data_IF_805672714013
#
_entry.id   IF_805672714013
#
_cell.length_a   1.000
_cell.length_b   1.000
_cell.length_c   1.000
_cell.angle_alpha   90.00
_cell.angle_beta   90.00
_cell.angle_gamma   90.00
#
_symmetry.space_group_name_H-M   'P 1'
#
loop_
_entity.id
_entity.type
_entity.pdbx_description
1 polymer ?
#
# COMPACT_ATOMS: atom_id res chain seq x y z
N UNK A 1 26.70 -6.90 26.12
CA UNK A 1 26.73 -5.88 25.34
C UNK A 1 27.64 -6.44 24.17
N UNK A 2 27.56 -6.20 22.95
CA UNK A 2 28.96 -6.52 21.43
C UNK A 2 29.31 -5.61 21.74
N UNK A 3 30.78 -6.25 21.40
CA UNK A 3 31.42 -5.46 20.90
C UNK A 3 31.45 -4.16 19.53
N UNK A 4 31.45 -3.10 19.50
CA UNK A 4 31.34 -2.06 18.28
C UNK A 4 32.67 -2.68 17.27
N UNK A 5 32.45 -3.32 16.45
CA UNK A 5 33.30 -3.83 15.70
C UNK A 5 33.89 -3.14 14.95
N UNK A 6 33.34 -1.63 14.41
CA UNK A 6 34.06 -0.83 13.18
C UNK A 6 34.05 0.64 13.81
N UNK A 7 35.41 1.16 14.19
CA UNK A 7 35.69 1.95 14.58
C UNK A 7 36.89 2.90 13.47
N UNK A 8 36.40 4.32 13.31
CA UNK A 8 37.37 5.13 12.64
C UNK A 8 37.68 6.56 13.71
N UNK A 9 39.04 6.85 13.27
CA UNK A 9 39.22 7.96 14.18
C UNK A 9 38.70 9.61 13.61
N UNK A 10 38.28 10.03 12.97
CA UNK A 10 37.28 10.70 12.65
C UNK A 10 36.25 10.40 11.00
N UNK A 11 35.81 11.50 10.48
CA UNK A 11 35.01 11.38 9.56
C UNK A 11 35.63 10.98 7.96
N UNK A 12 36.81 11.79 7.93
CA UNK A 12 37.44 11.58 6.78
C UNK A 12 38.20 10.14 6.79
N UNK A 13 38.98 9.67 7.65
CA UNK A 13 38.82 8.18 7.98
C UNK A 13 37.89 7.24 7.91
N UNK A 14 36.79 7.30 8.19
CA UNK A 14 35.29 7.09 7.56
C UNK A 14 35.21 7.11 6.21
N UNK A 15 35.57 8.23 5.53
CA UNK A 15 35.46 8.47 4.06
C UNK A 15 36.18 8.10 3.30
N UNK A 16 37.63 7.54 3.66
CA UNK A 16 38.32 6.85 3.16
C UNK A 16 38.45 5.16 2.88
N UNK A 17 37.95 4.92 3.60
CA UNK A 17 38.01 3.41 4.41
C UNK A 17 36.82 2.30 3.60
N UNK A 18 36.91 0.93 3.33
CA UNK A 18 36.00 0.10 2.65
C UNK A 18 35.57 0.05 4.44
N UNK A 19 34.31 0.29 4.07
CA UNK A 19 33.28 -0.19 5.03
C UNK A 19 31.67 -0.87 4.10
N UNK A 20 31.63 -2.45 4.85
CA UNK A 20 30.69 -3.15 4.64
C UNK A 20 29.46 -2.45 5.28
N UNK A 21 29.20 -1.51 4.11
CA UNK A 21 27.66 -0.71 4.41
C UNK A 21 26.06 -1.95 5.01
N UNK A 22 26.46 -3.29 3.95
CA UNK A 22 25.19 -4.52 4.73
C UNK A 22 25.58 -4.67 6.00
N UNK A 23 27.06 -5.60 6.07
CA UNK A 23 27.84 -5.80 7.52
C UNK A 23 27.27 -4.88 8.43
N UNK A 24 27.15 -3.51 8.37
CA UNK A 24 27.03 -2.82 9.24
C UNK A 24 25.40 -2.80 9.60
N UNK A 25 24.23 -2.55 8.65
CA UNK A 25 23.05 -2.82 8.63
C UNK A 25 22.77 -3.90 9.88
N UNK A 26 23.27 -4.96 9.83
CA UNK A 26 23.10 -6.06 10.87
C UNK A 26 23.49 -6.14 12.03
N UNK A 27 24.85 -5.26 12.41
CA UNK A 27 25.14 -5.01 13.81
C UNK A 27 24.93 -3.33 14.52
N UNK A 28 24.03 -2.72 13.67
CA UNK A 28 23.81 -1.46 13.86
C UNK A 28 23.93 -0.37 14.58
N UNK A 29 25.47 -0.66 14.95
CA UNK A 29 26.42 0.59 15.86
C UNK A 29 27.64 0.66 14.80
N UNK A 30 28.42 1.99 15.19
CA UNK A 30 29.63 2.54 14.39
C UNK A 30 30.24 3.24 15.42
N UNK A 31 31.70 3.64 15.76
CA UNK A 31 32.32 4.43 16.51
C UNK A 31 33.47 5.94 15.11
N UNK A 32 33.05 6.90 15.75
CA UNK A 32 33.53 7.52 14.63
C UNK A 32 34.14 8.99 15.87
N UNK A 33 35.19 9.53 16.18
CA UNK A 33 36.01 10.38 16.86
C UNK A 33 35.83 9.81 18.27
N UNK A 34 35.60 8.89 18.28
CA UNK A 34 35.54 8.25 19.97
C UNK A 34 34.15 8.30 20.30
N UNK A 35 33.42 8.54 19.48
CA UNK A 35 31.75 8.63 19.76
C UNK A 35 31.16 7.64 19.15
N UNK A 36 30.36 7.00 19.62
CA UNK A 36 29.31 6.19 19.25
C UNK A 36 28.16 6.14 18.75
N UNK A 37 27.37 5.46 17.72
CA UNK A 37 26.61 6.05 16.86
C UNK A 37 25.96 4.65 16.49
N UNK A 38 24.67 4.47 16.93
CA UNK A 38 23.55 3.64 16.19
C UNK A 38 23.47 4.07 14.78
N UNK A 39 23.17 2.89 13.70
CA UNK A 39 22.74 3.02 12.55
C UNK A 39 21.32 2.32 12.01
N UNK A 40 20.36 2.74 11.60
CA UNK A 40 19.11 2.18 11.50
C UNK A 40 18.64 2.52 9.99
N UNK A 41 17.99 1.69 9.61
CA UNK A 41 17.28 2.06 8.52
C UNK A 41 15.91 3.01 8.14
N UNK A 42 16.07 3.63 7.89
CA UNK A 42 14.64 4.26 7.34
C UNK A 42 13.82 3.29 6.61
N UNK A 43 12.17 4.02 6.64
CA UNK A 43 11.94 3.21 5.59
C UNK A 43 11.67 3.61 4.01
N UNK A 44 12.40 4.83 3.82
CA UNK A 44 12.80 4.84 2.13
C UNK A 44 14.09 4.06 2.34
N UNK A 45 14.88 3.01 2.91
CA UNK A 45 15.92 2.25 2.72
C UNK A 45 17.13 3.15 3.08
N UNK A 46 17.20 3.98 3.59
CA UNK A 46 18.41 5.44 3.76
C UNK A 46 18.66 4.89 4.80
N UNK A 47 19.79 5.12 4.99
CA UNK A 47 20.92 5.01 6.80
C UNK A 47 21.01 6.24 6.87
N UNK A 48 19.90 5.80 8.44
CA UNK A 48 19.71 7.11 9.75
C UNK A 48 21.01 6.75 10.55
N UNK A 49 21.87 7.95 11.15
CA UNK A 49 22.69 7.63 12.29
C UNK A 49 22.37 8.56 13.40
N UNK A 50 22.03 7.86 14.35
CA UNK A 50 21.77 9.04 15.53
C UNK A 50 23.15 8.45 16.86
N UNK A 51 23.28 9.39 17.71
CA UNK A 51 24.43 9.09 18.68
C UNK A 51 23.91 8.19 19.96
N UNK A 52 23.93 7.25 20.33
CA UNK A 52 23.65 6.88 21.30
C UNK A 52 24.15 7.44 22.74
N UNK A 53 22.59 7.46 23.44
CA UNK A 53 22.85 8.16 24.29
C UNK A 53 22.27 8.98 24.87
N UNK A 54 20.88 9.78 23.82
CA UNK A 54 20.25 10.81 24.21
C UNK A 54 18.93 10.05 24.15
N UNK A 55 17.89 10.58 25.18
CA UNK A 55 16.76 10.38 25.33
C UNK A 55 15.77 11.07 23.99
N UNK A 56 14.87 10.25 23.26
CA UNK A 56 13.86 11.16 22.64
C UNK A 56 13.27 11.35 22.94
N UNK A 57 13.04 13.25 22.71
CA UNK A 57 11.90 14.24 22.62
C UNK A 57 11.08 14.26 21.64
N UNK A 58 9.87 13.65 21.32
CA UNK A 58 9.11 14.62 20.38
C UNK A 58 8.11 15.42 20.86
N UNK A 59 9.00 16.78 20.49
CA UNK A 59 7.64 17.59 20.97
C UNK A 59 8.18 18.94 20.37
N UNK A 60 8.04 19.69 19.73
CA UNK A 60 8.28 20.93 19.27
C UNK A 60 9.68 21.21 18.80
N UNK A 61 9.92 21.69 17.88
CA UNK A 61 10.45 22.60 17.11
C UNK A 61 10.80 22.52 15.27
N UNK A 62 10.32 23.70 15.11
CA UNK A 62 10.73 24.22 13.32
C UNK A 62 11.65 25.38 13.51
N UNK A 63 12.61 25.30 12.73
CA UNK A 63 13.76 26.05 12.23
C UNK A 63 14.70 26.38 13.07
N UNK A 64 15.82 26.34 12.46
CA UNK A 64 17.20 27.29 12.75
C UNK A 64 17.43 26.68 11.10
N UNK A 65 18.27 27.34 10.83
CA UNK A 65 19.50 26.94 9.28
C UNK A 65 21.02 26.95 10.04
N UNK A 66 21.72 26.16 9.70
CA UNK A 66 23.16 26.29 9.80
C UNK A 66 23.76 25.29 10.73
N UNK A 67 24.18 24.33 10.35
CA UNK A 67 25.15 23.05 11.38
C UNK A 67 24.52 21.81 10.85
N UNK A 68 25.20 20.97 10.02
CA UNK A 68 25.05 19.84 9.54
C UNK A 68 25.32 19.17 10.96
N UNK A 69 23.88 18.15 11.50
CA UNK A 69 24.96 17.40 12.68
C UNK A 69 26.01 16.75 12.62
N UNK A 70 27.18 15.86 12.89
CA UNK A 70 28.24 15.10 12.61
C UNK A 70 27.10 13.52 12.40
N UNK A 71 25.68 13.06 12.96
CA UNK A 71 24.84 12.12 12.54
C UNK A 71 24.67 12.30 10.92
N UNK A 72 24.41 13.42 10.82
CA UNK A 72 23.66 13.76 9.21
C UNK A 72 25.19 13.69 8.60
N UNK A 73 26.29 13.62 8.61
CA UNK A 73 27.39 13.69 7.82
C UNK A 73 27.67 12.58 7.73
N UNK A 74 27.67 11.90 8.97
CA UNK A 74 28.00 10.01 8.40
C UNK A 74 27.19 9.24 7.84
N UNK A 75 25.76 9.60 7.93
CA UNK A 75 24.32 8.84 7.47
C UNK A 75 24.63 9.20 5.52
N UNK A 76 24.97 10.35 5.45
CA UNK A 76 24.95 10.60 4.53
C UNK A 76 26.11 9.94 3.36
N UNK A 77 27.39 10.38 3.89
CA UNK A 77 28.57 9.27 3.62
C UNK A 77 28.36 7.73 3.53
N UNK A 78 27.65 7.59 4.56
CA UNK A 78 27.13 5.60 3.97
C UNK A 78 26.28 5.57 3.26
N UNK A 79 25.23 6.15 2.75
CA UNK A 79 24.32 6.33 1.98
C UNK A 79 25.18 6.70 0.53
N UNK A 80 26.62 7.49 0.67
CA UNK A 80 26.94 7.70 -0.75
C UNK A 80 28.12 6.44 -1.35
N UNK A 81 28.59 6.13 -0.11
CA UNK A 81 29.21 4.69 -0.22
C UNK A 81 28.50 3.42 -0.81
N UNK A 82 26.74 3.24 -0.45
CA UNK A 82 25.50 2.38 -1.12
C UNK A 82 25.66 2.20 -2.13
N UNK A 83 25.91 3.50 -2.71
CA UNK A 83 25.53 4.04 -4.48
C UNK A 83 26.36 3.62 -5.04
N UNK A 84 28.00 3.79 -4.51
CA UNK A 84 29.23 3.44 -5.25
C UNK A 84 29.87 2.08 -5.23
N UNK A 85 29.20 0.90 -4.60
CA UNK A 85 29.60 -0.41 -4.69
C UNK A 85 28.63 -1.30 -5.67
N UNK A 86 28.76 -0.65 -7.42
CA UNK A 86 27.94 -1.84 -8.30
C UNK A 86 29.66 -2.12 -9.11
N UNK A 87 29.50 -3.31 -9.45
CA UNK A 87 30.44 -4.14 -10.17
C UNK A 87 30.23 -4.07 -11.79
N UNK A 88 31.04 -3.34 -11.91
CA UNK A 88 31.48 -3.18 -13.77
C UNK A 88 31.41 -4.48 -14.37
N UNK A 89 30.42 -5.29 -14.52
CA UNK A 89 30.94 -6.70 -15.84
C UNK A 89 30.86 -6.06 -17.54
N UNK A 90 31.66 -6.25 -17.71
CA UNK A 90 32.71 -5.87 -19.31
C UNK A 90 31.69 -6.94 -20.28
N UNK A 91 31.41 -6.20 -21.52
CA UNK A 91 30.88 -6.67 -22.65
C UNK A 91 32.27 -8.33 -23.09
N UNK A 92 31.59 -9.10 -23.89
CA UNK A 92 32.14 -9.58 -25.35
C UNK A 92 31.14 -11.15 -25.17
N UNK A 93 30.31 -11.57 -26.12
CA UNK A 93 30.48 -11.28 -27.63
C UNK A 93 29.63 -12.28 -28.17
N UNK A 94 29.37 -12.10 -29.55
CA UNK A 94 28.90 -11.97 -30.87
C UNK A 94 27.83 -13.43 -30.85
N UNK A 95 27.21 -14.18 -31.09
CA UNK A 95 27.11 -14.90 -32.45
C UNK A 95 25.93 -15.04 -33.11
N UNK A 96 25.18 -14.78 -34.77
CA UNK A 96 24.35 -14.74 -35.52
C UNK A 96 23.72 -16.17 -35.53
N UNK A 97 22.86 -16.30 -35.60
CA UNK A 97 21.47 -16.81 -36.50
C UNK A 97 20.15 -16.60 -36.90
N UNK A 98 20.18 -16.93 -38.66
CA UNK A 98 18.96 -15.84 -38.85
C UNK A 98 17.71 -16.51 -39.11
N UNK A 99 16.75 -15.48 -39.48
CA UNK A 99 15.65 -15.97 -40.34
C UNK A 99 14.62 -16.37 -40.05
N UNK A 100 13.58 -15.85 -40.18
CA UNK A 100 12.66 -16.61 -41.01
C UNK A 100 11.22 -15.50 -40.74
N UNK A 101 10.86 -14.65 -41.45
CA UNK A 101 9.23 -13.84 -41.79
C UNK A 101 8.13 -14.43 -42.10
N UNK A 102 7.20 -14.26 -41.24
CA UNK A 102 5.86 -15.14 -42.00
C UNK A 102 4.91 -13.51 -41.82
N UNK A 103 4.95 -12.63 -42.64
CA UNK A 103 3.85 -12.18 -43.06
C UNK A 103 2.44 -12.72 -43.79
N UNK A 104 1.45 -12.98 -42.84
CA UNK A 104 -0.26 -13.59 -42.93
C UNK A 104 -1.37 -11.93 -42.93
N UNK A 105 -1.64 -11.84 -43.50
CA UNK A 105 -2.71 -10.33 -43.99
C UNK A 105 -4.00 -10.98 -43.66
N UNK A 106 -4.78 -10.12 -43.12
CA UNK A 106 -6.43 -10.44 -42.67
C UNK A 106 -7.15 -11.31 -43.25
N UNK A 107 -8.20 -11.62 -42.74
CA UNK A 107 -9.71 -12.89 -42.63
C UNK A 107 -10.85 -13.03 -41.65
N UNK A 108 -11.27 -12.31 -41.78
CA UNK A 108 -12.49 -12.72 -41.16
C UNK A 108 -13.24 -13.87 -41.47
N UNK A 109 -13.30 -14.82 -40.39
CA UNK A 109 -14.89 -15.10 -40.01
C UNK A 109 -14.98 -15.59 -38.64
N UNK A 110 -16.00 -15.69 -38.00
CA UNK A 110 -16.80 -16.56 -36.86
C UNK A 110 -16.48 -17.68 -37.46
N UNK A 111 -15.97 -18.81 -36.05
CA UNK A 111 -16.70 -19.99 -35.31
C UNK A 111 -16.58 -20.05 -34.06
N UNK A 112 -17.38 -20.57 -33.29
CA UNK A 112 -17.80 -20.74 -31.86
C UNK A 112 -16.87 -21.82 -31.81
N UNK A 113 -15.73 -22.14 -31.28
CA UNK A 113 -15.04 -23.64 -30.11
C UNK A 113 -14.31 -23.00 -29.11
N UNK A 114 -14.68 -23.58 -28.09
CA UNK A 114 -13.97 -23.73 -26.83
C UNK A 114 -12.80 -23.71 -27.20
N UNK A 115 -12.12 -22.18 -26.87
CA UNK A 115 -10.98 -22.18 -26.48
C UNK A 115 -11.05 -21.99 -25.00
N UNK A 116 -10.23 -22.80 -24.17
CA UNK A 116 -10.08 -22.03 -22.57
C UNK A 116 -9.04 -21.23 -22.88
N UNK A 117 -9.41 -19.85 -22.92
CA UNK A 117 -8.27 -18.67 -22.40
C UNK A 117 -8.35 -18.67 -21.14
N UNK A 118 -6.91 -18.85 -20.65
CA UNK A 118 -6.83 -18.37 -18.94
C UNK A 118 -7.08 -17.08 -19.18
N UNK A 119 -7.67 -17.16 -18.57
CA UNK A 119 -8.30 -15.57 -17.44
C UNK A 119 -7.98 -14.07 -19.07
N UNK A 120 -9.21 -14.14 -19.51
CA UNK A 120 -9.40 -12.68 -20.01
C UNK A 120 -9.49 -11.63 -19.13
N UNK A 121 -8.80 -10.78 -19.09
CA UNK A 121 -8.96 -9.76 -18.05
C UNK A 121 -10.31 -8.85 -18.35
N UNK A 122 -10.97 -8.14 -17.20
CA UNK A 122 -12.46 -7.41 -17.69
C UNK A 122 -11.87 -6.64 -18.72
N UNK A 123 -13.11 -6.25 -19.50
CA UNK A 123 -12.80 -4.60 -20.21
C UNK A 123 -12.74 -3.36 -19.36
N UNK A 124 -11.69 -2.47 -19.54
CA UNK A 124 -11.02 -1.86 -18.84
C UNK A 124 -11.87 -0.27 -18.56
N UNK A 125 -12.87 -0.05 -19.60
CA UNK A 125 -13.57 1.29 -20.15
C UNK A 125 -13.74 2.25 -19.03
N UNK A 126 -14.44 1.55 -17.84
CA UNK A 126 -14.86 2.13 -16.93
C UNK A 126 -13.56 2.29 -15.68
N UNK A 127 -12.83 1.65 -15.83
CA UNK A 127 -11.59 1.84 -14.87
C UNK A 127 -10.97 3.12 -15.25
N UNK A 128 -10.45 3.03 -17.04
CA UNK A 128 -9.76 4.46 -17.40
C UNK A 128 -10.79 5.28 -17.75
N UNK A 129 -11.50 5.18 -17.52
CA UNK A 129 -12.77 7.12 -17.62
C UNK A 129 -12.60 7.36 -16.33
N UNK A 130 -12.80 6.66 -15.04
CA UNK A 130 -12.79 7.40 -13.71
C UNK A 130 -11.27 7.77 -13.39
N UNK A 131 -10.32 7.11 -13.90
CA UNK A 131 -9.08 7.89 -13.78
C UNK A 131 -9.04 9.06 -14.81
N UNK A 132 -9.44 9.01 -15.84
CA UNK A 132 -9.14 10.26 -16.54
C UNK A 132 -10.08 11.03 -16.13
N UNK A 133 -11.38 11.29 -15.51
CA UNK A 133 -12.13 12.11 -14.67
C UNK A 133 -11.51 12.92 -13.58
N UNK A 134 -10.91 11.99 -12.91
CA UNK A 134 -9.83 12.18 -11.58
C UNK A 134 -8.62 13.01 -12.32
N UNK A 135 -8.46 12.84 -13.59
CA UNK A 135 -7.01 13.54 -14.20
C UNK A 135 -7.69 14.68 -14.63
N UNK A 136 -8.89 14.84 -15.32
CA UNK A 136 -9.19 16.00 -15.92
C UNK A 136 -9.41 16.91 -14.23
N UNK A 137 -9.81 16.87 -13.56
CA UNK A 137 -10.25 17.56 -12.15
C UNK A 137 -9.25 18.10 -11.80
N UNK A 138 -8.06 17.34 -11.70
CA UNK A 138 -6.84 17.50 -10.92
C UNK A 138 -5.99 18.86 -12.09
N UNK A 139 -6.44 18.87 -13.74
CA UNK A 139 -5.88 19.42 -14.31
C UNK A 139 -6.80 20.99 -14.44
N UNK A 140 -8.18 20.78 -14.36
CA UNK A 140 -9.18 21.77 -13.90
C UNK A 140 -8.88 22.64 -12.52
N UNK A 141 -8.13 21.73 -11.33
CA UNK A 141 -7.95 21.97 -10.52
C UNK A 141 -6.65 23.31 -10.37
N UNK A 142 -5.24 22.81 -11.48
CA UNK A 142 -4.48 23.51 -12.05
C UNK A 142 -3.35 22.92 -11.40
N UNK A 143 -3.32 21.84 -10.22
CA UNK A 143 -2.55 21.03 -9.39
C UNK A 143 -2.02 19.64 -10.32
N UNK A 144 -0.87 19.63 -10.13
CA UNK A 144 0.34 18.68 -9.80
C UNK A 144 0.21 18.05 -8.66
N UNK A 145 0.05 17.90 -8.13
CA UNK A 145 0.73 17.53 -6.48
C UNK A 145 -0.48 16.55 -6.01
N UNK A 146 0.46 15.24 -5.81
CA UNK A 146 0.17 13.82 -5.84
C UNK A 146 -0.68 13.80 -4.39
N UNK A 147 -0.62 14.57 -3.35
CA UNK A 147 -1.26 14.89 -2.24
C UNK A 147 -2.77 15.52 -2.39
N UNK A 148 -2.55 16.19 -3.64
CA UNK A 148 -4.10 17.21 -3.55
C UNK A 148 -4.69 16.24 -4.87
N UNK A 149 -4.14 16.07 -5.87
CA UNK A 149 -4.88 14.52 -6.55
C UNK A 149 -5.34 13.36 -5.64
N UNK A 150 -4.83 13.10 -4.48
CA UNK A 150 -5.50 12.18 -3.60
C UNK A 150 -6.76 12.62 -2.94
N UNK A 151 -6.81 13.96 -2.90
CA UNK A 151 -7.73 14.57 -2.47
C UNK A 151 -8.87 14.91 -3.03
N UNK A 152 -8.41 14.90 -4.34
CA UNK A 152 -9.60 14.99 -5.08
C UNK A 152 -10.54 13.03 -5.35
N UNK A 153 -9.21 12.16 -5.14
CA UNK A 153 -9.70 10.65 -5.33
C UNK A 153 -10.40 10.67 -3.95
N UNK A 154 -10.16 10.84 -3.19
CA UNK A 154 -11.10 11.27 -1.78
C UNK A 154 -11.90 11.40 -1.20
N UNK A 155 -12.37 12.85 -2.23
CA UNK A 155 -13.90 13.33 -1.98
C UNK A 155 -14.74 12.61 -2.67
N UNK A 156 -14.67 11.61 -3.57
CA UNK A 156 -15.66 10.64 -4.08
C UNK A 156 -15.81 9.62 -3.31
N UNK A 157 -17.14 9.90 -2.47
CA UNK A 157 -17.50 9.44 -0.83
C UNK A 157 -18.98 8.44 -1.66
N UNK A 158 -19.06 7.22 -0.83
CA UNK A 158 -20.24 6.69 -1.26
C UNK A 158 -21.59 7.28 -0.48
N UNK A 159 -22.34 7.29 -1.43
CA UNK A 159 -24.03 7.52 -0.53
C UNK A 159 -24.83 6.91 0.00
N UNK A 160 -24.61 7.04 1.72
CA UNK A 160 -24.89 6.41 2.03
C UNK A 160 -25.64 7.06 3.61
N UNK A 161 -26.83 7.11 4.34
CA UNK A 161 -26.96 7.37 5.73
C UNK A 161 -25.74 7.23 6.44
N UNK A 162 -25.03 7.98 7.09
CA UNK A 162 -24.17 7.37 8.27
C UNK A 162 -24.42 6.82 9.47
N UNK A 163 -23.95 5.96 10.62
CA UNK A 163 -24.61 5.33 11.37
C UNK A 163 -24.34 6.48 12.48
N UNK A 164 -25.39 6.30 13.46
CA UNK A 164 -25.46 7.62 14.46
C UNK A 164 -24.21 6.96 15.43
N UNK A 165 -23.60 8.03 16.39
CA UNK A 165 -23.08 8.11 17.22
C UNK A 165 -23.45 6.80 18.75
N UNK A 166 -24.28 7.02 18.87
CA UNK A 166 -24.80 6.05 19.55
C UNK A 166 -25.23 4.20 19.59
N UNK A 167 -24.52 4.30 18.83
CA UNK A 167 -24.55 2.88 17.81
C UNK A 167 -23.08 2.35 17.88
N UNK A 168 -22.26 3.58 17.70
CA UNK A 168 -20.73 3.11 17.38
C UNK A 168 -20.04 2.21 19.17
N UNK A 169 -20.84 2.39 19.99
CA UNK A 169 -19.97 2.21 21.23
C UNK A 169 -20.39 0.18 20.64
N UNK A 170 -21.25 -0.45 20.18
CA UNK A 170 -21.94 -1.38 20.43
C UNK A 170 -20.64 -1.97 19.23
N UNK A 171 -20.72 -1.36 18.34
CA UNK A 171 -19.89 -1.96 17.15
C UNK A 171 -18.15 -2.50 17.45
N UNK A 172 -17.92 -1.30 18.20
CA UNK A 172 -16.58 -1.53 18.84
C UNK A 172 -16.43 -2.55 19.86
N UNK A 173 -17.51 -2.71 20.42
CA UNK A 173 -17.58 -4.04 21.42
C UNK A 173 -17.98 -5.10 21.33
N UNK A 174 -18.24 -5.20 19.97
CA UNK A 174 -18.52 -6.61 19.13
C UNK A 174 -17.37 -6.91 18.34
N UNK A 175 -16.44 -5.83 17.38
CA UNK A 175 -15.33 -5.94 17.38
C UNK A 175 -14.33 -6.06 18.11
N UNK A 176 -14.00 -6.11 19.18
CA UNK A 176 -13.34 -6.32 20.67
C UNK A 176 -13.69 -7.59 21.61
N UNK A 177 -14.67 -8.44 21.02
CA UNK A 177 -15.00 -9.28 21.24
C UNK A 177 -14.73 -10.67 20.98
N UNK A 178 -14.36 -10.13 19.00
CA UNK A 178 -13.66 -11.37 18.09
C UNK A 178 -12.66 -11.31 18.51
N UNK A 179 -11.78 -10.22 19.00
CA UNK A 179 -9.98 -10.22 19.23
C UNK A 179 -9.88 -11.30 20.10
N UNK A 180 -8.78 -12.13 19.54
CA UNK A 180 -8.29 -13.50 20.22
C UNK A 180 -8.96 -14.52 19.48
N UNK A 181 -10.33 -14.40 19.16
CA UNK A 181 -10.56 -16.06 18.89
C UNK A 181 -10.28 -15.90 17.37
N UNK A 182 -10.13 -17.38 17.38
CA UNK A 182 -10.21 -18.20 16.48
C UNK A 182 -8.75 -17.83 15.65
N UNK A 183 -7.64 -17.59 16.53
CA UNK A 183 -6.70 -17.27 15.95
C UNK A 183 -6.67 -15.82 14.77
N UNK A 184 -7.33 -15.06 15.38
CA UNK A 184 -7.89 -14.09 15.12
C UNK A 184 -7.04 -12.72 15.62
N UNK A 185 -6.27 -11.70 15.41
CA UNK A 185 -6.30 -10.37 16.21
C UNK A 185 -6.77 -9.17 15.30
N UNK A 186 -7.49 -8.72 16.18
CA UNK A 186 -8.22 -7.23 15.79
C UNK A 186 -7.06 -5.98 16.18
N UNK A 187 -6.90 -4.97 16.24
CA UNK A 187 -6.62 -3.87 16.38
C UNK A 187 -6.65 -3.00 15.43
N UNK A 188 -6.50 -1.37 16.24
CA UNK A 188 -6.45 -0.27 14.90
C UNK A 188 -5.19 0.38 14.61
N UNK A 189 -5.11 0.98 13.38
CA UNK A 189 -4.31 1.06 12.52
C UNK A 189 -2.90 1.88 12.83
N UNK A 190 -3.69 2.76 14.08
CA UNK A 190 -2.56 2.99 14.51
C UNK A 190 -1.42 2.83 15.72
N UNK A 191 -1.80 1.41 15.98
CA UNK A 191 -0.95 0.73 16.86
C UNK A 191 -0.35 -0.37 15.94
N UNK A 192 -0.18 -0.35 15.06
CA UNK A 192 0.83 -1.38 14.10
C UNK A 192 1.82 -1.37 14.81
N UNK A 193 2.50 -0.64 15.42
CA UNK A 193 4.17 -0.68 16.07
C UNK A 193 4.03 -1.43 17.32
N UNK A 194 2.99 -1.91 17.57
CA UNK A 194 2.72 -2.94 19.16
C UNK A 194 2.47 -4.06 18.81
N UNK A 195 2.43 -4.89 19.79
CA UNK A 195 2.45 -6.48 19.69
C UNK A 195 2.30 -7.05 20.87
N UNK A 196 1.96 -8.29 20.77
CA UNK A 196 1.54 -9.24 21.81
C UNK A 196 0.88 -8.46 23.01
N UNK A 197 0.90 -8.70 24.47
CA UNK A 197 -0.17 -8.34 25.23
C UNK A 197 -0.30 -6.85 25.25
N UNK A 198 0.78 -6.28 24.84
CA UNK A 198 1.08 -5.15 24.96
C UNK A 198 -0.47 -3.94 24.13
N UNK A 199 0.06 -4.93 22.77
CA UNK A 199 -1.15 -4.60 21.65
C UNK A 199 -2.34 -5.04 22.20
N UNK A 200 -2.78 -5.71 23.06
CA UNK A 200 -3.98 -6.55 23.51
C UNK A 200 -3.94 -5.55 24.28
N UNK A 201 -3.48 -4.84 25.13
CA UNK A 201 -3.74 -4.36 26.43
C UNK A 201 -4.34 -2.60 25.86
N UNK A 202 -3.32 -2.15 24.39
CA UNK A 202 -3.99 -1.00 24.27
C UNK A 202 -5.01 -1.06 23.31
N UNK A 203 -5.14 -2.40 22.71
CA UNK A 203 -6.36 -1.99 21.80
C UNK A 203 -8.01 -2.05 22.58
N UNK A 204 -7.70 -2.71 23.53
CA UNK A 204 -8.90 -2.82 24.62
C UNK A 204 -9.00 -1.52 24.79
N UNK A 205 -8.11 -0.70 25.61
CA UNK A 205 -8.12 0.95 26.08
C UNK A 205 -8.25 1.62 25.09
N UNK A 206 -8.40 1.45 23.71
CA UNK A 206 -8.63 2.59 22.31
C UNK A 206 -9.76 2.35 22.32
N UNK A 207 -10.54 0.95 21.89
CA UNK A 207 -11.28 0.81 21.66
C UNK A 207 -12.86 1.38 22.34
N UNK A 208 -12.34 1.01 23.74
CA UNK A 208 -13.30 1.55 25.07
C UNK A 208 -13.28 3.11 25.30
N UNK A 209 -12.11 3.54 25.72
CA UNK A 209 -12.60 5.01 25.75
C UNK A 209 -12.22 6.18 25.19
N UNK A 210 -11.21 5.80 23.44
CA UNK A 210 -10.78 6.61 22.97
C UNK A 210 -12.08 7.53 21.82
N UNK A 211 -12.26 8.87 21.75
CA UNK A 211 -12.88 9.38 21.35
C UNK A 211 -13.09 8.90 19.65
N UNK A 212 -11.63 9.06 19.56
CA UNK A 212 -11.17 8.86 17.72
C UNK A 212 -11.52 7.48 17.11
N UNK A 213 -11.79 6.35 18.44
CA UNK A 213 -12.00 4.91 18.30
C UNK A 213 -12.77 4.81 16.83
N UNK A 214 -14.28 5.11 16.99
CA UNK A 214 -15.03 4.96 15.55
C UNK A 214 -14.55 5.29 14.28
N UNK A 215 -13.38 5.98 14.22
CA UNK A 215 -13.29 7.05 13.34
C UNK A 215 -12.08 5.78 12.11
N UNK A 216 -11.32 5.16 13.35
CA UNK A 216 -10.11 4.66 12.51
C UNK A 216 -10.38 3.43 11.51
N UNK A 217 -9.50 2.88 10.98
CA UNK A 217 -9.44 1.64 10.76
C UNK A 217 -9.09 0.22 11.47
N UNK A 218 -9.28 -0.89 11.52
CA UNK A 218 -8.94 -1.67 12.23
C UNK A 218 -8.15 -2.93 11.40
N UNK A 219 -7.19 -3.37 11.49
CA UNK A 219 -6.47 -4.86 11.08
C UNK A 219 -7.07 -6.18 11.51
N UNK A 220 -7.34 -6.77 10.72
CA UNK A 220 -8.10 -8.04 11.08
C UNK A 220 -6.80 -9.22 10.30
N UNK A 221 -5.62 -9.80 11.47
CA UNK A 221 -5.16 -10.94 10.66
C UNK A 221 -4.81 -12.14 11.72
N UNK A 222 -4.13 -12.72 11.07
CA UNK A 222 -3.99 -14.24 12.02
C UNK A 222 -3.03 -13.63 13.07
N UNK A 223 -2.87 -14.70 14.32
CA UNK A 223 -2.28 -14.19 15.11
C UNK A 223 -0.85 -14.88 15.24
N UNK A 224 0.40 -14.15 15.63
CA UNK A 224 0.94 -14.07 15.11
C UNK A 224 1.88 -14.39 13.34
N UNK A 225 0.72 -13.95 13.04
CA UNK A 225 1.11 -13.35 11.36
C UNK A 225 0.91 -11.70 11.44
N UNK A 226 2.07 -11.35 10.52
CA UNK A 226 1.61 -9.90 10.22
C UNK A 226 2.12 -9.51 8.79
N UNK A 227 1.36 -8.87 7.95
CA UNK A 227 1.67 -8.52 6.91
C UNK A 227 2.81 -7.63 6.33
N UNK A 228 3.35 -8.50 5.84
CA UNK A 228 4.87 -7.27 5.37
C UNK A 228 3.98 -6.33 4.11
N UNK A 229 4.65 -5.34 4.22
CA UNK A 229 4.22 -4.45 3.11
C UNK A 229 4.07 -4.99 1.50
N UNK A 230 5.39 -5.56 1.22
CA UNK A 230 6.03 -6.16 -0.10
C UNK A 230 4.83 -7.76 -0.03
N UNK A 231 4.29 -8.13 0.61
CA UNK A 231 3.49 -9.13 0.48
C UNK A 231 2.15 -8.94 0.13
N UNK A 232 1.46 -7.56 -0.23
CA UNK A 232 0.65 -7.28 -0.59
C UNK A 232 -0.07 -6.84 -2.11
N UNK A 233 -0.14 -7.80 -3.04
CA UNK A 233 0.19 -8.08 -4.21
C UNK A 233 -1.35 -7.59 -4.81
N UNK A 234 -2.62 -7.31 -4.16
CA UNK A 234 -3.65 -7.01 -5.15
C UNK A 234 -5.19 -7.06 -3.29
N UNK A 235 -6.13 -6.50 -3.81
CA UNK A 235 -6.73 -5.88 -2.68
C UNK A 235 -8.27 -6.11 -3.59
N UNK A 236 -9.02 -7.06 -2.53
CA UNK A 236 -10.57 -6.74 -2.74
C UNK A 236 -11.22 -5.63 -1.68
N UNK A 237 -11.65 -4.15 -2.50
CA UNK A 237 -12.42 -3.25 -1.21
C UNK A 237 -13.84 -4.09 -1.32
N UNK A 238 -14.36 -3.79 -0.76
CA UNK A 238 -16.04 -3.85 0.36
C UNK A 238 -16.83 -2.48 0.97
N UNK A 239 -17.38 -2.55 -0.10
CA UNK A 239 -18.61 -1.16 0.19
C UNK A 239 -19.96 -1.31 0.83
N UNK A 240 -20.09 -1.58 2.14
CA UNK A 240 -21.85 -1.86 2.69
C UNK A 240 -22.12 -0.69 3.42
N UNK A 241 -23.50 -1.12 3.44
CA UNK A 241 -23.99 0.28 4.35
C UNK A 241 -23.88 0.33 5.78
N UNK A 242 -23.74 1.48 6.46
CA UNK A 242 -22.77 1.19 7.49
C UNK A 242 -23.58 0.37 8.77
N UNK A 243 -25.07 -0.08 8.76
CA UNK A 243 -25.84 -0.55 9.53
C UNK A 243 -25.48 -2.31 9.48
N UNK A 244 -24.59 -2.63 8.65
CA UNK A 244 -23.74 -3.73 8.48
C UNK A 244 -22.70 -3.88 8.62
N UNK A 245 -22.13 -2.88 9.87
CA UNK A 245 -20.66 -2.82 10.18
C UNK A 245 -20.65 -4.52 10.74
N UNK A 246 -21.44 -4.58 12.03
CA UNK A 246 -21.10 -6.15 12.66
C UNK A 246 -20.77 -7.26 11.86
N UNK A 247 -21.46 -7.56 10.84
CA UNK A 247 -21.76 -8.64 9.78
C UNK A 247 -20.70 -8.29 9.19
N UNK A 248 -20.32 -7.34 8.39
CA UNK A 248 -18.80 -6.66 7.74
C UNK A 248 -17.36 -7.44 8.60
N UNK A 249 -17.75 -7.49 10.02
CA UNK A 249 -16.77 -7.43 10.59
C UNK A 249 -17.04 -9.29 10.84
N UNK A 250 -17.95 -9.71 10.79
CA UNK A 250 -17.83 -11.13 11.37
C UNK A 250 -17.50 -11.69 9.96
N UNK A 251 -17.90 -11.39 9.13
CA UNK A 251 -17.15 -12.04 7.57
C UNK A 251 -15.71 -12.01 6.98
N UNK A 252 -15.52 -10.68 7.76
CA UNK A 252 -13.89 -10.02 7.59
C UNK A 252 -13.13 -11.20 8.62
N UNK A 253 -13.58 -11.10 9.69
CA UNK A 253 -12.75 -12.20 10.93
C UNK A 253 -12.97 -13.75 10.16
N UNK A 254 -14.14 -14.19 9.88
CA UNK A 254 -14.30 -15.48 9.27
C UNK A 254 -13.67 -15.93 8.15
N UNK A 255 -13.44 -15.07 6.93
CA UNK A 255 -12.68 -15.22 5.92
C UNK A 255 -11.34 -15.43 5.89
N UNK A 256 -10.68 -14.57 7.04
CA UNK A 256 -9.41 -14.22 6.98
C UNK A 256 -8.71 -15.71 7.99
N UNK A 257 -9.96 -15.81 8.86
CA UNK A 257 -9.49 -17.24 9.68
C UNK A 257 -9.57 -18.75 8.68
N UNK A 258 -10.49 -18.57 7.63
CA UNK A 258 -10.67 -19.88 6.94
C UNK A 258 -9.91 -20.16 5.81
N UNK A 259 -9.39 -18.38 4.88
CA UNK A 259 -9.01 -18.99 3.79
C UNK A 259 -7.22 -18.28 3.97
N UNK A 260 -6.63 -19.06 3.64
CA UNK A 260 -5.31 -18.53 3.71
C UNK A 260 -4.49 -18.07 2.46
N UNK A 261 -5.37 -17.65 1.19
CA UNK A 261 -5.01 -17.01 0.65
C UNK A 261 -5.30 -15.69 0.86
N UNK A 262 -6.39 -15.15 1.73
CA UNK A 262 -6.04 -13.99 2.20
C UNK A 262 -4.94 -13.48 3.44
N UNK A 263 -4.58 -12.60 2.91
CA UNK A 263 -2.82 -12.49 3.52
C UNK A 263 -3.54 -11.10 5.20
N UNK A 264 -4.88 -11.00 5.20
CA UNK A 264 -5.36 -10.28 6.19
C UNK A 264 -6.51 -9.54 5.36
N UNK A 265 -7.29 -8.42 6.60
CA UNK A 265 -8.08 -7.50 6.35
C UNK A 265 -7.83 -6.34 7.02
N UNK A 266 -8.68 -5.60 6.32
CA UNK A 266 -9.02 -4.03 7.22
C UNK A 266 -10.18 -3.70 6.91
N UNK A 267 -11.24 -3.20 8.28
CA UNK A 267 -12.08 -2.70 8.11
C UNK A 267 -12.27 -0.97 8.67
N UNK A 268 -13.25 -0.49 8.48
CA UNK A 268 -13.62 0.66 8.94
C UNK A 268 -14.20 0.55 10.31
N UNK A 269 -14.08 1.86 11.64
CA UNK A 269 -14.41 1.73 12.31
C UNK A 269 -16.19 2.46 11.70
N UNK A 270 -16.91 2.11 12.74
CA UNK A 270 -18.80 2.52 12.90
C UNK A 270 -18.65 4.08 12.05
N UNK A 271 -18.01 4.60 12.64
CA UNK A 271 -18.17 6.29 12.28
C UNK A 271 -17.69 6.72 11.03
N UNK A 272 -16.58 5.67 10.33
CA UNK A 272 -15.76 6.19 9.15
C UNK A 272 -16.66 5.13 7.97
N UNK A 273 -17.53 4.08 8.28
CA UNK A 273 -17.79 3.80 6.56
C UNK A 273 -19.01 4.80 6.38
N UNK A 274 -18.97 5.64 5.23
CA UNK A 274 -19.44 6.17 4.47
C UNK A 274 -18.56 7.41 4.47
N UNK A 275 -17.84 7.82 5.11
CA UNK A 275 -17.11 8.79 5.37
C UNK A 275 -15.21 8.70 4.51
N UNK A 276 -15.29 7.94 4.09
CA UNK A 276 -14.11 7.26 2.91
C UNK A 276 -14.40 6.45 1.70
N UNK A 277 -13.67 5.93 0.69
CA UNK A 277 -13.91 5.36 -0.47
C UNK A 277 -14.17 3.62 -0.19
N UNK A 278 -13.66 3.05 0.92
CA UNK A 278 -13.31 1.80 1.51
C UNK A 278 -14.35 1.39 2.70
N UNK A 279 -15.15 0.91 3.20
CA UNK A 279 -15.59 0.45 4.22
C UNK A 279 -15.12 -1.35 4.63
N UNK A 280 -14.40 -1.48 4.03
CA UNK A 280 -13.05 -3.03 3.96
C UNK A 280 -12.58 -3.16 3.11
N UNK A 281 -11.28 -4.22 3.35
CA UNK A 281 -10.69 -3.94 2.30
C UNK A 281 -9.66 -5.80 2.84
N UNK A 282 -9.71 -6.04 1.87
CA UNK A 282 -8.98 -7.52 1.93
C UNK A 282 -7.81 -7.82 1.46
N UNK A 283 -6.80 -8.21 1.71
CA UNK A 283 -5.37 -8.17 1.49
C UNK A 283 -5.16 -9.32 0.87
N UNK A 284 -5.39 -9.84 -0.88
CA UNK A 284 -5.21 -11.17 -1.83
C UNK A 284 -4.03 -11.05 -2.30
N UNK A 285 -3.50 -12.50 -2.90
CA UNK A 285 -3.21 -12.97 -4.07
C UNK A 285 -3.42 -11.71 -5.30
N UNK A 286 -2.29 -11.74 -6.54
CA UNK A 286 -2.43 -11.02 -7.72
C UNK A 286 -3.47 -12.52 -8.61
N UNK A 287 -4.21 -13.30 -8.31
CA UNK A 287 -5.51 -13.55 -8.77
C UNK A 287 -6.70 -13.05 -8.58
N UNK A 288 -7.07 -12.72 -9.87
CA UNK A 288 -8.39 -11.80 -10.03
C UNK A 288 -9.59 -13.19 -9.84
N UNK A 289 -9.61 -14.40 -10.50
CA UNK A 289 -10.01 -15.56 -9.89
C UNK A 289 -10.55 -15.61 -8.59
N UNK A 290 -9.48 -15.45 -8.01
CA UNK A 290 -9.44 -15.98 -6.27
C UNK A 290 -10.71 -14.82 -5.47
N UNK A 291 -10.29 -13.34 -6.15
CA UNK A 291 -10.66 -12.11 -6.05
C UNK A 291 -12.52 -12.36 -6.02
N UNK A 292 -12.91 -13.05 -7.26
CA UNK A 292 -13.87 -13.38 -7.46
C UNK A 292 -14.41 -14.25 -6.94
N UNK A 293 -14.31 -15.15 -6.37
CA UNK A 293 -14.55 -16.61 -5.21
C UNK A 293 -14.80 -15.66 -4.13
N UNK A 294 -14.05 -14.83 -3.43
CA UNK A 294 -14.14 -13.89 -2.18
C UNK A 294 -14.80 -13.29 -2.07
N UNK A 295 -15.52 -12.40 -3.62
CA UNK A 295 -16.58 -11.81 -3.62
C UNK A 295 -17.81 -12.38 -3.73
N UNK A 296 -17.98 -13.84 -4.21
CA UNK A 296 -19.21 -14.70 -4.09
C UNK A 296 -19.71 -14.87 -2.77
N UNK A 297 -18.28 -15.56 -1.85
CA UNK A 297 -18.46 -16.03 -0.81
C UNK A 297 -18.85 -14.79 0.26
N UNK A 298 -18.50 -13.52 0.05
CA UNK A 298 -18.97 -11.71 0.85
C UNK A 298 -20.25 -12.46 0.73
N UNK A 299 -20.86 -12.52 -0.73
CA UNK A 299 -22.20 -12.03 -0.60
C UNK A 299 -23.40 -13.50 -0.07
N UNK A 300 -22.49 -14.83 0.32
CA UNK A 300 -23.33 -15.41 1.19
C UNK A 300 -23.62 -15.48 2.38
N UNK A 301 -22.18 -14.17 2.82
CA UNK A 301 -22.34 -14.11 4.35
C UNK A 301 -22.99 -12.91 5.05
N UNK A 302 -23.26 -12.14 3.58
CA UNK A 302 -23.79 -10.70 4.33
C UNK A 302 -24.98 -10.47 3.27
N UNK A 303 -26.03 -9.76 4.09
CA UNK A 303 -27.32 -10.09 3.23
C UNK A 303 -27.50 -9.08 1.62
N UNK A 304 -27.97 -9.33 1.36
CA UNK A 304 -27.80 -8.62 -0.10
C UNK A 304 -27.91 -7.56 -0.72
N UNK A 305 -28.77 -6.31 0.06
CA UNK A 305 -29.22 -5.34 0.68
C UNK A 305 -27.78 -4.26 1.04
N UNK A 306 -26.65 -4.94 2.15
CA UNK A 306 -25.66 -4.46 2.57
C UNK A 306 -24.74 -3.70 1.36
N UNK A 307 -24.55 -4.28 0.73
CA UNK A 307 -23.76 -3.82 -0.61
C UNK A 307 -24.37 -2.31 -0.94
N UNK A 308 -23.30 -1.55 -1.56
CA UNK A 308 -23.13 -0.34 -1.48
C UNK A 308 -22.85 0.09 -3.33
N UNK A 309 -23.24 0.45 -4.54
CA UNK A 309 -22.96 0.32 -5.41
C UNK A 309 -21.92 1.85 -5.49
N UNK A 310 -20.94 1.57 -5.17
CA UNK A 310 -19.99 3.05 -5.32
C UNK A 310 -18.22 1.87 -5.62
N UNK A 311 -17.29 2.39 -6.55
CA UNK A 311 -16.13 1.92 -6.98
C UNK A 311 -15.59 3.00 -7.03
N UNK A 312 -14.42 2.77 -6.22
CA UNK A 312 -13.43 3.80 -6.43
C UNK A 312 -12.43 4.09 -7.28
N UNK A 313 -12.08 5.08 -8.06
CA UNK A 313 -11.32 5.64 -9.25
C UNK A 313 -10.31 4.72 -9.36
N UNK A 314 -9.82 3.85 -10.74
CA UNK A 314 -9.21 3.14 -10.70
C UNK A 314 -9.33 2.18 -10.28
N UNK A 315 -10.53 1.15 -9.57
CA UNK A 315 -10.89 0.06 -9.51
C UNK A 315 -11.25 -0.64 -10.53
N UNK A 316 -11.76 -2.13 -10.57
CA UNK A 316 -12.42 -2.71 -11.07
C UNK A 316 -13.50 -3.48 -10.38
N UNK A 317 -14.96 -2.67 -10.81
CA UNK A 317 -15.56 -3.21 -10.52
C UNK A 317 -15.92 -4.47 -10.84
N UNK A 318 -16.40 -5.77 -9.85
CA UNK A 318 -16.90 -7.36 -9.64
C UNK A 318 -18.25 -7.26 -10.41
N UNK A 319 -18.86 -6.57 -8.72
CA UNK A 319 -20.31 -6.58 -8.46
C UNK A 319 -20.52 -5.32 -7.69
N UNK A 320 -21.28 -5.20 -7.35
CA UNK A 320 -22.45 -3.65 -6.74
C UNK A 320 -21.53 -3.64 -5.02
N UNK A 321 -20.31 -2.78 -4.87
CA UNK A 321 -19.90 -2.70 -3.54
C UNK A 321 -18.32 -3.21 -3.02
N UNK A 322 -18.21 -4.32 -4.73
CA UNK A 322 -16.68 -5.32 -4.55
C UNK A 322 -16.12 -4.72 -5.99
N UNK A 323 -14.63 -4.24 -5.51
CA UNK A 323 -13.85 -3.54 -6.49
C UNK A 323 -12.68 -4.19 -5.97
N UNK A 324 -12.16 -4.63 -7.20
CA UNK A 324 -10.70 -4.87 -7.27
C UNK A 324 -9.83 -4.31 -7.73
N UNK A 325 -8.38 -3.92 -7.26
CA UNK A 325 -6.88 -4.02 -8.06
C UNK A 325 -5.73 -4.49 -7.41
N UNK A 326 -4.86 -4.10 -8.30
CA UNK A 326 -3.62 -5.18 -8.31
C UNK A 326 -2.29 -3.67 -7.94
N UNK A 327 -1.79 -4.24 -7.42
CA UNK A 327 -0.18 -3.10 -6.90
C UNK A 327 0.77 -4.10 -7.38
N UNK A 328 1.82 -3.28 -8.21
CA UNK A 328 3.11 -3.11 -8.62
C UNK A 328 4.00 -3.59 -7.40
N UNK A 329 4.90 -4.35 -7.12
CA UNK A 329 5.64 -4.18 -6.19
C UNK A 329 7.09 -3.12 -5.87
N UNK A 330 6.87 -2.69 -4.87
CA UNK A 330 7.62 -1.31 -4.59
C UNK A 330 6.77 -0.07 -4.67
N UNK A 331 5.49 -0.33 -5.24
CA UNK A 331 4.36 1.18 -4.87
C UNK A 331 3.80 1.74 -3.89
N UNK A 332 2.99 3.01 -3.47
CA UNK A 332 2.74 2.97 -2.49
C UNK A 332 1.65 1.84 -2.25
N UNK A 333 1.00 2.31 -0.56
CA UNK A 333 0.00 1.11 -0.06
C UNK A 333 -1.44 1.17 -0.32
N UNK A 334 -1.59 2.73 -0.37
CA UNK A 334 -2.77 3.45 -0.25
C UNK A 334 -2.78 3.17 -2.13
N UNK A 335 -4.22 2.16 -2.60
CA UNK A 335 -4.20 2.74 -3.47
C UNK A 335 -4.47 4.30 -4.79
N UNK A 336 -5.69 4.92 -3.70
CA UNK A 336 -5.78 6.30 -4.41
C UNK A 336 -4.34 6.83 -4.37
N UNK A 337 -3.50 6.95 -3.43
CA UNK A 337 -2.19 7.81 -3.67
C UNK A 337 -1.23 6.97 -4.87
N UNK A 338 -1.34 5.88 -4.74
CA UNK A 338 -0.55 5.59 -5.78
C UNK A 338 -1.23 6.03 -7.25
N UNK A 339 -2.46 5.78 -7.36
CA UNK A 339 -3.26 6.26 -8.41
C UNK A 339 -2.67 8.02 -8.83
N UNK A 340 -2.91 8.43 -7.56
CA UNK A 340 -2.66 10.22 -7.83
C UNK A 340 -1.35 10.49 -8.00
N UNK A 341 0.13 9.80 -7.88
CA UNK A 341 1.40 9.80 -8.18
C UNK A 341 1.52 9.37 -9.63
N UNK A 342 0.88 8.44 -10.03
CA UNK A 342 0.92 8.16 -11.61
C UNK A 342 0.06 9.18 -12.38
N UNK A 343 -1.59 10.08 -11.51
CA UNK A 343 -1.87 10.92 -12.54
C UNK A 343 -0.74 12.13 -12.23
N UNK A 344 -0.14 12.67 -11.68
CA UNK A 344 0.82 13.50 -11.80
C UNK A 344 1.43 13.35 -12.51
N UNK A 345 2.39 12.24 -12.51
CA UNK A 345 3.20 12.34 -13.40
C UNK A 345 3.25 12.43 -15.09
N UNK A 346 1.19 11.73 -15.32
CA UNK A 346 1.20 12.29 -16.67
C UNK A 346 0.59 13.68 -16.91
N UNK A 347 0.42 14.54 -15.75
CA UNK A 347 0.03 15.76 -16.13
C UNK A 347 1.61 16.54 -16.25
N UNK A 348 2.19 16.21 -15.74
CA UNK A 348 3.26 16.94 -15.68
C UNK A 348 4.54 16.33 -16.99
N UNK A 349 3.56 15.86 -17.77
CA UNK A 349 4.30 15.02 -19.65
C UNK A 349 3.83 16.20 -20.10
N UNK A 350 4.77 17.26 -20.83
CA UNK A 350 4.62 18.38 -21.53
C UNK A 350 4.32 18.07 -23.25
N UNK A 351 5.04 17.14 -23.51
CA UNK A 351 4.39 16.18 -25.01
C UNK A 351 2.95 16.91 -25.36
N UNK A 352 2.77 17.30 -26.44
CA UNK A 352 1.45 17.02 -27.25
C UNK A 352 0.25 16.33 -27.38
N UNK A 353 0.63 15.03 -26.41
CA UNK A 353 -0.40 14.09 -26.77
C UNK A 353 -1.70 14.34 -26.15
N UNK A 354 -3.03 13.82 -25.97
CA UNK A 354 -4.04 13.64 -25.30
C UNK A 354 -3.65 13.34 -23.93
N UNK A 355 -4.94 13.75 -22.92
CA UNK A 355 -4.47 13.37 -21.54
C UNK A 355 -4.56 11.60 -21.35
N UNK A 356 -5.52 11.15 -21.93
CA UNK A 356 -6.03 9.41 -22.21
C UNK A 356 -4.40 8.70 -22.86
N UNK A 357 -3.84 9.51 -23.54
CA UNK A 357 -2.44 8.89 -24.42
C UNK A 357 -1.18 9.25 -23.04
N UNK A 358 -1.47 10.10 -22.35
CA UNK A 358 -0.35 10.61 -21.44
C UNK A 358 -0.49 9.23 -20.32
N UNK A 359 -1.61 9.19 -19.59
CA UNK A 359 -2.52 8.35 -18.54
C UNK A 359 -1.84 6.87 -18.80
N UNK A 360 -2.64 6.47 -20.39
CA UNK A 360 -1.88 5.24 -20.75
C UNK A 360 -0.55 5.09 -20.39
N UNK A 361 0.52 6.15 -20.97
CA UNK A 361 2.13 6.26 -21.26
C UNK A 361 2.25 6.06 -19.38
N UNK A 362 1.65 6.45 -18.76
CA UNK A 362 2.20 6.40 -17.39
C UNK A 362 2.18 5.44 -16.49
N UNK A 363 0.68 4.98 -16.58
CA UNK A 363 0.40 3.84 -16.19
C UNK A 363 1.27 2.56 -16.55
N UNK A 364 1.24 2.41 -17.98
CA UNK A 364 2.30 1.34 -18.83
C UNK A 364 3.72 1.41 -18.32
N UNK A 365 4.28 3.00 -17.43
CA UNK A 365 5.88 3.09 -16.86
C UNK A 365 5.68 2.69 -15.69
N UNK A 366 5.02 2.57 -14.85
CA UNK A 366 4.41 2.21 -13.68
C UNK A 366 4.54 1.31 -13.36
N UNK A 367 4.22 -0.03 -14.46
CA UNK A 367 4.52 -1.37 -13.99
C UNK A 367 2.27 -1.45 -14.02
N UNK A 368 1.62 -0.78 -14.58
CA UNK A 368 0.57 -1.15 -14.60
C UNK A 368 -0.43 -1.27 -16.15
N UNK A 369 -1.32 -2.04 -16.40
CA UNK A 369 -2.03 -2.72 -17.51
C UNK A 369 -2.38 -1.27 -18.06
N UNK A 370 -2.09 -0.54 -19.32
CA UNK A 370 -2.64 0.63 -19.86
C UNK A 370 -4.01 0.27 -20.01
N UNK A 371 -4.66 -0.79 -20.93
CA UNK A 371 -5.99 -1.13 -21.13
C UNK A 371 -7.10 -1.38 -19.68
N UNK A 372 -6.42 -1.44 -18.62
CA UNK A 372 -7.15 -1.68 -17.52
C UNK A 372 -6.40 -1.67 -16.00
N UNK A 373 -5.93 -0.10 -16.09
CA UNK A 373 -5.28 -0.24 -14.61
C UNK A 373 -5.41 -0.79 -13.44
N UNK A 374 -6.67 -1.12 -12.89
CA UNK A 374 -6.45 -1.95 -11.90
C UNK A 374 -5.97 -3.02 -12.18
N UNK A 375 -5.13 -3.77 -13.12
CA UNK A 375 -4.27 -4.97 -12.90
C UNK A 375 -2.71 -4.47 -13.21
N UNK A 376 -1.76 -5.48 -12.78
CA UNK A 376 -0.42 -5.20 -13.73
C UNK A 376 -0.33 -5.80 -14.85
N UNK A 377 1.10 -5.46 -15.39
CA UNK A 377 1.55 -5.59 -16.43
C UNK A 377 2.00 -7.45 -16.69
#
# INVERSE_FOLDING_TARGET
>A
MDPIKTRFSNIEALRHSEVDVQALKAHGQIEVGGKSYEIRAAANDELTVERSGKPSKFGTFFKSAGSSSQSDQIAQLLNDKRGSSVPRFARQGQTHLDRMLFNIEEGQSSSAATSVQKNKQPNGRLVKSSLLELANEAKAAGTLNSGAIYKLYAKELPRVNLMPPTEHRACLAHMYKLNGQNDINIWPQNLDQLYGSVLKRYTKEFMKNDPEAPNKYYRIERSGERIGTEDVKARLTVNVKPEFHKEMVNAAVKLTAENRDILGSKVAGPGKIGTTTDAAVFYVGNDFSSAQALAQRLKELLPSDAFINHTPAGMQCIEKGLCYAERVPGDDTSHGMSRARIISSALADTSRSSIEKKLGNAFKNAGYNPDNPAFTL
#
